data_IF_431805454032
#
_entry.id   IF_431805454032
#
_cell.length_a   1.000
_cell.length_b   1.000
_cell.length_c   1.000
_cell.angle_alpha   90.00
_cell.angle_beta   90.00
_cell.angle_gamma   90.00
#
_symmetry.space_group_name_H-M   'P 1'
#
loop_
_entity.id
_entity.type
_entity.pdbx_description
1 polymer ?
#
# COMPACT_ATOMS: atom_id res chain seq x y z
N UNK A 1 -41.61 -7.34 23.02
CA UNK A 1 -40.36 -7.34 22.28
C UNK A 1 -39.46 -6.53 22.22
N UNK A 2 -38.66 -6.75 23.05
CA UNK A 2 -37.61 -5.38 23.26
C UNK A 2 -36.41 -5.17 22.55
N UNK A 3 -36.12 -3.81 21.90
CA UNK A 3 -35.11 -3.60 21.25
C UNK A 3 -33.65 -3.77 22.19
N UNK A 4 -32.78 -4.18 21.95
CA UNK A 4 -31.74 -4.75 21.98
C UNK A 4 -30.36 -3.59 21.28
N UNK A 5 -30.24 -2.57 21.96
CA UNK A 5 -29.86 -1.52 21.26
C UNK A 5 -28.17 -1.87 21.48
N UNK A 6 -27.68 -2.35 20.39
CA UNK A 6 -26.14 -2.27 20.17
C UNK A 6 -25.49 -1.64 20.02
N UNK A 7 -24.39 -0.95 21.28
CA UNK A 7 -23.59 0.06 21.31
C UNK A 7 -22.74 -0.52 20.02
N UNK A 8 -22.39 0.54 18.96
CA UNK A 8 -21.41 1.01 18.21
C UNK A 8 -19.92 1.39 19.11
N UNK A 9 -19.23 0.21 19.51
CA UNK A 9 -18.04 0.77 19.83
C UNK A 9 -17.38 0.76 18.90
N UNK A 10 -16.91 1.87 18.62
CA UNK A 10 -15.89 2.59 17.62
C UNK A 10 -14.13 2.30 18.63
N UNK A 11 -13.39 1.49 17.96
CA UNK A 11 -12.58 1.00 18.45
C UNK A 11 -11.29 2.42 17.59
N UNK A 12 -11.03 3.59 18.07
CA UNK A 12 -10.47 4.74 17.82
C UNK A 12 -8.94 3.64 18.50
N UNK A 13 -8.06 3.23 17.48
CA UNK A 13 -6.57 3.06 17.16
C UNK A 13 -5.91 4.46 17.61
N UNK A 14 -5.46 4.48 19.00
CA UNK A 14 -4.17 5.59 19.21
C UNK A 14 -3.57 5.49 18.88
N UNK A 15 -2.52 6.31 18.31
CA UNK A 15 -1.16 6.79 18.08
C UNK A 15 -0.29 6.05 18.80
N UNK A 16 0.83 5.22 18.17
CA UNK A 16 2.21 4.57 18.32
C UNK A 16 3.06 5.43 17.76
N UNK A 17 3.16 6.71 18.14
CA UNK A 17 4.58 7.61 18.35
C UNK A 17 5.65 7.13 18.32
N UNK A 18 6.90 6.29 17.21
CA UNK A 18 7.89 5.56 17.64
C UNK A 18 8.41 4.69 16.39
N UNK A 19 7.36 4.66 15.68
CA UNK A 19 7.80 2.94 15.31
C UNK A 19 8.73 3.08 14.40
N UNK A 20 9.45 2.42 14.00
CA UNK A 20 10.83 1.64 13.31
C UNK A 20 9.87 2.00 11.64
N UNK A 21 10.44 2.07 10.26
CA UNK A 21 9.72 2.18 9.26
C UNK A 21 9.16 1.34 8.78
N UNK A 22 9.81 0.00 9.02
CA UNK A 22 9.10 -1.47 8.97
C UNK A 22 8.04 -1.61 9.65
N UNK A 23 8.08 -1.18 10.93
CA UNK A 23 7.02 -0.78 12.05
C UNK A 23 5.64 -0.38 11.77
N UNK A 24 5.71 0.26 10.90
CA UNK A 24 4.76 1.14 10.38
C UNK A 24 3.23 0.45 9.73
N UNK A 25 3.58 -0.61 9.35
CA UNK A 25 2.40 -1.06 8.34
C UNK A 25 1.99 -2.63 8.21
N UNK A 26 0.90 -2.39 8.71
CA UNK A 26 -0.32 -3.49 8.67
C UNK A 26 0.17 -4.67 8.71
N UNK A 27 1.05 -6.31 9.04
CA UNK A 27 1.51 -7.11 8.99
C UNK A 27 0.17 -8.20 7.96
N UNK A 28 -1.23 -7.58 7.37
CA UNK A 28 -1.94 -8.26 7.29
C UNK A 28 -2.79 -7.78 6.35
N UNK A 29 -3.81 -8.98 5.74
CA UNK A 29 -5.40 -8.04 5.19
C UNK A 29 -6.38 -7.38 6.42
N UNK A 30 -6.45 -6.18 5.71
CA UNK A 30 -7.27 -5.04 6.50
C UNK A 30 -8.46 -6.53 7.43
N UNK A 31 -8.43 -6.41 8.79
CA UNK A 31 -9.47 -6.84 9.12
C UNK A 31 -11.04 -5.86 8.88
N UNK A 32 -10.75 -5.09 8.65
CA UNK A 32 -12.52 -4.53 7.90
C UNK A 32 -12.80 -5.37 6.59
N UNK A 33 -11.90 -5.72 5.44
CA UNK A 33 -12.46 -6.03 4.32
C UNK A 33 -13.18 -7.25 4.78
N UNK A 34 -12.74 -8.05 5.57
CA UNK A 34 -14.10 -9.27 6.04
C UNK A 34 -15.22 -9.17 6.85
N UNK A 35 -15.15 -7.95 7.73
CA UNK A 35 -16.05 -7.43 8.15
C UNK A 35 -17.24 -6.59 7.96
N UNK A 36 -16.42 -6.36 6.54
CA UNK A 36 -17.94 -5.45 5.31
C UNK A 36 -18.36 -6.51 4.74
N UNK A 37 -19.54 -6.10 4.68
CA UNK A 37 -20.47 -6.78 3.59
C UNK A 37 -20.13 -5.95 2.25
N UNK A 38 -19.49 -6.85 1.45
CA UNK A 38 -20.17 -8.48 0.55
C UNK A 38 -19.01 -8.90 1.45
N UNK A 39 -17.92 -9.00 1.39
CA UNK A 39 -17.16 -10.11 1.66
C UNK A 39 -17.03 -10.84 2.93
N UNK A 40 -17.63 -10.98 4.05
CA UNK A 40 -17.88 -11.75 4.73
C UNK A 40 -18.44 -12.83 4.92
N UNK A 41 -19.34 -12.87 3.36
CA UNK A 41 -19.89 -14.20 3.34
C UNK A 41 -18.85 -15.20 2.06
N UNK A 42 -17.76 -14.60 2.40
CA UNK A 42 -16.50 -15.28 1.90
C UNK A 42 -16.07 -16.69 2.52
N UNK A 43 -16.40 -16.27 4.02
CA UNK A 43 -15.91 -17.29 4.60
C UNK A 43 -17.24 -18.08 5.63
N UNK A 44 -16.80 -19.41 5.59
CA UNK A 44 -17.88 -20.12 6.04
C UNK A 44 -18.06 -19.78 7.71
N UNK A 45 -18.95 -20.15 8.56
CA UNK A 45 -19.15 -20.27 9.60
C UNK A 45 -18.03 -20.37 10.79
N UNK A 46 -17.29 -21.64 10.05
CA UNK A 46 -16.39 -22.22 10.74
C UNK A 46 -15.38 -21.40 11.07
N UNK A 47 -15.19 -20.82 9.55
CA UNK A 47 -13.80 -19.80 9.57
C UNK A 47 -13.73 -19.20 10.06
N UNK A 48 -15.02 -18.33 10.12
CA UNK A 48 -15.50 -17.23 10.88
C UNK A 48 -14.66 -16.99 12.27
N UNK A 49 -14.80 -18.18 12.88
CA UNK A 49 -14.14 -17.95 14.35
C UNK A 49 -12.69 -18.57 14.42
N UNK A 50 -12.03 -19.53 13.46
CA UNK A 50 -11.03 -19.24 13.37
C UNK A 50 -10.22 -18.28 12.93
N UNK A 51 -10.52 -17.25 12.22
CA UNK A 51 -10.38 -16.01 11.60
C UNK A 51 -10.45 -14.74 13.20
N UNK A 52 -11.01 -15.00 13.53
CA UNK A 52 -10.92 -14.08 14.57
C UNK A 52 -10.10 -14.43 15.66
N UNK A 53 -10.20 -16.01 16.07
CA UNK A 53 -8.88 -16.19 16.69
C UNK A 53 -7.56 -15.95 16.32
N UNK A 54 -7.17 -16.04 15.23
CA UNK A 54 -6.18 -15.62 14.59
C UNK A 54 -5.83 -14.39 14.68
N UNK A 55 -6.45 -13.53 14.67
CA UNK A 55 -7.15 -11.99 14.41
C UNK A 55 -6.41 -11.66 16.13
N UNK A 56 -6.98 -11.62 16.67
CA UNK A 56 -6.85 -11.59 17.97
C UNK A 56 -5.14 -12.15 19.17
N UNK A 57 -5.18 -13.19 18.61
CA UNK A 57 -3.79 -13.67 18.69
C UNK A 57 -2.46 -12.41 18.07
N UNK A 58 -2.78 -12.29 16.72
CA UNK A 58 -1.72 -11.13 16.18
C UNK A 58 -2.31 -9.69 16.87
N UNK A 59 -2.55 -9.64 17.52
CA UNK A 59 -3.23 -8.13 17.82
C UNK A 59 -2.38 -8.50 19.20
N UNK A 60 -2.48 -9.68 20.09
CA UNK A 60 -2.02 -9.92 21.45
C UNK A 60 -0.35 -9.80 21.02
N UNK A 61 0.21 -10.16 20.04
CA UNK A 61 1.75 -10.59 19.64
C UNK A 61 2.02 -9.54 19.54
N UNK A 62 1.41 -8.32 18.62
CA UNK A 62 2.16 -6.77 18.23
C UNK A 62 2.13 -5.68 19.63
N UNK A 63 1.12 -6.06 21.19
CA UNK A 63 0.77 -5.38 22.41
C UNK A 63 2.19 -6.26 22.80
N UNK A 64 2.99 -7.20 22.82
CA UNK A 64 3.76 -7.91 23.47
C UNK A 64 4.78 -7.42 22.74
N UNK A 65 6.02 -7.16 23.57
CA UNK A 65 7.57 -6.54 22.81
C UNK A 65 7.91 -7.62 21.45
N UNK A 66 8.39 -6.84 20.63
CA UNK A 66 8.96 -7.59 19.30
C UNK A 66 10.00 -8.11 19.35
N UNK A 67 9.85 -9.89 19.62
CA UNK A 67 10.85 -10.77 19.59
C UNK A 67 10.53 -11.65 18.22
N UNK A 68 11.71 -12.13 18.29
CA UNK A 68 12.05 -12.74 16.91
C UNK A 68 10.82 -13.98 16.07
N UNK A 69 10.52 -14.45 17.82
CA UNK A 69 9.42 -15.49 17.92
C UNK A 69 8.49 -15.14 17.29
N UNK A 70 7.47 -13.64 18.49
CA UNK A 70 6.81 -13.15 18.02
C UNK A 70 6.56 -12.76 16.57
N UNK A 71 7.75 -12.52 16.07
CA UNK A 71 7.75 -12.17 14.63
C UNK A 71 7.42 -12.90 14.01
N UNK A 72 7.85 -14.39 13.88
CA UNK A 72 8.22 -15.74 13.25
C UNK A 72 6.16 -16.22 13.48
N UNK A 73 5.81 -16.00 14.34
CA UNK A 73 4.26 -16.60 14.85
C UNK A 73 3.02 -15.45 14.33
N UNK A 74 3.80 -14.27 13.99
CA UNK A 74 2.60 -13.19 13.09
C UNK A 74 2.75 -13.51 12.12
N UNK A 75 3.46 -13.70 11.19
CA UNK A 75 4.15 -14.56 10.03
C UNK A 75 3.09 -15.62 9.80
N UNK A 76 3.47 -16.78 10.39
CA UNK A 76 2.87 -17.84 10.76
C UNK A 76 1.05 -17.63 10.17
N UNK A 77 1.01 -16.93 11.15
CA UNK A 77 -0.94 -16.79 11.52
C UNK A 77 -1.30 -15.66 10.21
N UNK A 78 -0.33 -14.56 9.79
CA UNK A 78 -0.74 -13.97 8.37
C UNK A 78 -1.04 -15.18 6.89
N UNK A 79 0.00 -15.75 7.00
CA UNK A 79 0.07 -17.10 6.05
C UNK A 79 -1.14 -17.70 6.20
N UNK A 80 -1.88 -18.35 7.12
CA UNK A 80 -3.42 -18.90 7.53
C UNK A 80 -4.29 -17.72 7.08
N UNK A 81 -4.44 -16.57 7.58
CA UNK A 81 -4.73 -15.97 7.34
C UNK A 81 -5.56 -15.73 5.45
N UNK A 82 -4.03 -15.28 4.84
CA UNK A 82 -4.44 -15.06 3.72
C UNK A 82 -4.52 -16.29 2.56
N UNK A 83 -4.87 -17.50 3.31
CA UNK A 83 -4.92 -18.77 2.74
C UNK A 83 -7.47 -18.04 2.41
N UNK A 84 -7.62 -17.69 3.32
CA UNK A 84 -8.97 -17.75 2.97
C UNK A 84 -10.00 -16.95 1.82
N UNK A 85 -8.80 -16.12 1.18
CA UNK A 85 -9.49 -14.68 0.31
C UNK A 85 -8.88 -15.14 -1.19
N UNK A 86 -9.12 -15.12 -1.74
CA UNK A 86 -8.15 -15.45 -3.76
C UNK A 86 -8.56 -13.87 -4.43
N UNK A 87 -8.14 -13.58 -5.03
CA UNK A 87 -8.17 -12.53 -6.32
C UNK A 87 -9.36 -12.64 -7.62
N UNK A 88 -9.72 -13.76 -7.56
CA UNK A 88 -11.39 -14.45 -8.01
C UNK A 88 -12.33 -13.87 -7.29
N UNK A 89 -12.47 -14.00 -5.51
CA UNK A 89 -13.13 -13.52 -4.70
C UNK A 89 -13.25 -11.84 -4.73
N UNK A 90 -12.58 -11.12 -4.73
CA UNK A 90 -12.11 -9.90 -4.64
C UNK A 90 -13.45 -9.35 -6.28
N UNK A 91 -12.41 -10.27 -7.48
CA UNK A 91 -12.76 -9.63 -8.46
C UNK A 91 -14.33 -10.06 -8.76
N UNK A 92 -14.81 -10.75 -8.22
CA UNK A 92 -16.48 -10.71 -8.53
C UNK A 92 -17.32 -9.56 -7.24
N UNK A 93 -16.84 -9.40 -6.42
CA UNK A 93 -17.50 -8.46 -4.98
C UNK A 93 -17.06 -7.27 -5.12
N UNK A 94 -15.88 -6.88 -5.53
CA UNK A 94 -15.78 -5.42 -5.79
C UNK A 94 -16.15 -5.09 -6.72
N UNK A 95 -16.18 -3.19 -6.52
CA UNK A 95 -16.51 -2.44 -7.95
C UNK A 95 -15.16 -2.74 -8.44
N UNK A 96 -15.29 -2.52 -9.83
CA UNK A 96 -14.21 -2.28 -10.61
C UNK A 96 -13.56 -1.04 -11.35
N UNK A 97 -12.77 -0.32 -11.12
CA UNK A 97 -12.15 0.71 -11.84
C UNK A 97 -11.62 0.05 -13.37
N UNK A 98 -11.67 0.55 -14.16
CA UNK A 98 -11.67 0.36 -15.68
C UNK A 98 -10.64 1.88 -16.41
N UNK A 99 -10.01 1.40 -17.46
CA UNK A 99 -9.33 2.00 -18.37
C UNK A 99 -9.78 1.78 -20.07
N UNK A 100 -11.00 2.28 -20.54
CA UNK A 100 -12.04 1.89 -21.36
C UNK A 100 -10.58 1.67 -22.79
N UNK A 101 -10.05 2.37 -22.81
CA UNK A 101 -8.98 2.64 -24.23
C UNK A 101 -8.13 1.48 -24.24
N UNK A 102 -7.69 0.62 -23.07
CA UNK A 102 -6.47 -0.18 -22.98
C UNK A 102 -7.78 -1.55 -22.72
N UNK A 103 -8.41 -1.31 -22.22
CA UNK A 103 -9.74 -2.60 -22.20
C UNK A 103 -9.21 -3.11 -21.03
N UNK A 104 -8.29 -2.42 -19.70
CA UNK A 104 -7.62 -2.84 -18.61
C UNK A 104 -9.12 -2.52 -17.53
N UNK A 105 -8.51 -3.52 -16.58
CA UNK A 105 -9.33 -2.79 -14.72
C UNK A 105 -8.43 -4.02 -13.85
N UNK A 106 -8.82 -3.57 -12.86
CA UNK A 106 -8.10 -3.79 -11.81
C UNK A 106 -9.64 -3.40 -10.69
N UNK A 107 -10.03 -4.53 -9.67
CA UNK A 107 -10.83 -4.38 -8.09
C UNK A 107 -10.20 -3.07 -7.57
N UNK A 108 -11.31 -2.28 -6.59
CA UNK A 108 -11.05 -1.42 -6.33
C UNK A 108 -11.33 -1.55 -4.59
N UNK A 109 -10.74 -1.85 -3.82
CA UNK A 109 -11.77 -2.03 -2.69
C UNK A 109 -11.27 -0.75 -1.27
N UNK A 110 -12.38 0.07 -1.05
CA UNK A 110 -12.05 1.28 0.15
C UNK A 110 -12.71 0.75 1.67
N UNK A 111 -11.91 1.18 2.09
CA UNK A 111 -11.97 1.35 3.31
C UNK A 111 -13.08 1.52 3.52
N UNK A 112 -13.70 1.29 4.44
CA UNK A 112 -15.51 2.34 5.29
C UNK A 112 -14.89 3.14 5.90
N UNK A 113 -14.51 3.45 6.46
CA UNK A 113 -13.53 4.43 7.64
C UNK A 113 -13.25 5.66 6.69
N UNK A 114 -13.01 5.57 5.29
CA UNK A 114 -12.88 7.02 4.51
C UNK A 114 -14.54 7.44 4.56
N UNK A 115 -13.97 9.10 4.62
CA UNK A 115 -15.13 9.80 4.41
C UNK A 115 -16.09 9.70 3.06
N UNK A 116 -17.53 10.05 3.13
CA UNK A 116 -18.47 9.20 2.32
C UNK A 116 -18.21 10.07 1.07
N UNK A 117 -17.33 11.38 1.41
CA UNK A 117 -17.56 12.32 0.28
C UNK A 117 -15.98 11.54 -0.55
N UNK A 118 -15.26 11.63 -0.04
CA UNK A 118 -14.06 11.05 -0.84
C UNK A 118 -14.07 9.45 -1.89
N UNK A 119 -14.95 8.85 -0.94
CA UNK A 119 -14.98 7.82 -1.81
C UNK A 119 -15.27 8.00 -3.48
N UNK A 120 -16.06 8.26 -3.67
CA UNK A 120 -16.11 8.77 -5.44
C UNK A 120 -14.75 9.06 -5.76
N UNK A 121 -14.25 10.54 -4.68
CA UNK A 121 -12.95 10.80 -5.53
C UNK A 121 -12.13 10.31 -5.29
N UNK A 122 -11.82 9.00 -4.69
CA UNK A 122 -10.61 7.63 -4.98
C UNK A 122 -10.84 6.91 -5.79
N UNK A 123 -12.95 6.64 -6.13
CA UNK A 123 -12.60 5.59 -7.41
C UNK A 123 -12.40 6.59 -7.99
N UNK A 124 -12.85 7.43 -8.90
CA UNK A 124 -12.04 8.46 -10.23
C UNK A 124 -10.60 8.57 -10.08
N UNK A 125 -9.91 8.53 -8.62
CA UNK A 125 -8.72 8.37 -8.41
C UNK A 125 -7.87 6.57 -9.12
N UNK A 126 -8.36 5.97 -8.44
CA UNK A 126 -8.54 4.64 -9.40
C UNK A 126 -8.39 4.40 -11.03
N UNK A 127 -9.33 4.93 -11.62
CA UNK A 127 -9.70 5.53 -12.79
C UNK A 127 -8.15 5.67 -13.54
N UNK A 128 -7.84 6.73 -13.38
CA UNK A 128 -7.05 7.87 -13.65
C UNK A 128 -5.53 7.40 -13.24
N UNK A 129 -5.55 6.32 -12.38
CA UNK A 129 -3.85 5.89 -12.31
C UNK A 129 -3.96 4.63 -12.60
N UNK A 130 -5.07 3.84 -13.26
CA UNK A 130 -5.02 2.82 -14.08
C UNK A 130 -4.85 3.02 -15.78
N UNK A 131 -5.20 4.32 -15.85
CA UNK A 131 -5.52 4.87 -17.15
C UNK A 131 -3.36 5.33 -17.30
N UNK A 132 -3.44 5.63 -16.57
CA UNK A 132 -1.61 6.86 -16.44
C UNK A 132 -0.77 5.74 -16.47
N UNK A 133 -0.76 4.84 -15.38
CA UNK A 133 0.42 3.85 -14.88
C UNK A 133 1.21 3.41 -15.72
N UNK A 134 0.55 2.93 -17.07
CA UNK A 134 0.95 2.20 -18.11
C UNK A 134 1.54 3.44 -19.46
N UNK A 135 1.70 4.30 -19.10
CA UNK A 135 2.39 5.33 -20.45
C UNK A 135 3.43 5.64 -20.45
N UNK A 136 3.75 5.28 -21.20
CA UNK A 136 5.34 5.01 -21.55
C UNK A 136 6.25 6.48 -21.47
N UNK A 137 5.33 7.97 -21.87
CA UNK A 137 5.78 8.80 -21.82
C UNK A 137 6.19 8.91 -20.25
N UNK A 138 5.23 8.97 -19.66
CA UNK A 138 5.09 9.08 -18.13
C UNK A 138 5.97 8.56 -17.29
N UNK A 139 6.44 6.95 -18.07
CA UNK A 139 7.34 6.23 -17.08
C UNK A 139 8.68 6.53 -18.01
N UNK A 140 9.10 7.30 -18.85
CA UNK A 140 10.22 7.82 -19.60
C UNK A 140 10.41 8.82 -18.91
N UNK A 141 9.63 9.85 -18.93
CA UNK A 141 10.19 11.23 -18.03
C UNK A 141 10.39 10.93 -16.51
N UNK A 142 9.61 9.96 -16.14
CA UNK A 142 9.74 9.75 -14.58
C UNK A 142 11.88 9.13 -14.50
N UNK A 143 12.00 8.19 -15.54
CA UNK A 143 13.17 7.66 -15.45
C UNK A 143 14.15 8.28 -15.75
N UNK A 144 14.27 9.45 -16.76
CA UNK A 144 15.21 10.11 -17.12
C UNK A 144 15.24 11.64 -15.81
N UNK A 145 14.08 11.77 -15.10
CA UNK A 145 13.93 12.51 -13.75
C UNK A 145 14.80 12.29 -12.63
N UNK A 146 14.53 10.99 -12.54
CA UNK A 146 15.37 9.93 -11.24
C UNK A 146 17.06 10.08 -11.27
N UNK A 147 17.12 10.46 -9.98
CA UNK A 147 18.51 10.45 -9.73
C UNK A 147 18.96 8.50 -9.58
N UNK A 148 20.29 8.48 -10.12
CA UNK A 148 20.37 6.92 -9.65
C UNK A 148 20.81 6.29 -8.37
N UNK A 149 21.13 7.30 -7.53
CA UNK A 149 21.47 7.53 -5.99
C UNK A 149 21.06 8.45 -5.50
N UNK A 150 19.70 8.41 -5.12
CA UNK A 150 18.89 9.41 -3.99
C UNK A 150 19.29 9.37 -2.80
N UNK A 151 19.42 11.22 -2.56
CA UNK A 151 19.68 11.22 -0.99
C UNK A 151 18.60 11.33 -0.39
N UNK A 152 18.49 11.17 1.30
CA UNK A 152 20.25 11.04 1.81
C UNK A 152 20.12 9.50 1.51
N UNK A 153 21.66 9.09 1.04
CA UNK A 153 22.21 7.51 1.93
C UNK A 153 22.55 7.42 3.07
N UNK A 154 21.51 6.55 3.20
CA UNK A 154 21.84 5.67 4.92
C UNK A 154 23.67 5.39 4.71
N UNK A 155 23.82 5.46 6.35
CA UNK A 155 25.55 4.94 6.57
C UNK A 155 25.35 4.53 7.55
N UNK A 156 26.75 3.32 7.68
CA UNK A 156 26.89 2.24 8.50
C UNK A 156 27.85 3.23 9.39
N UNK A 157 28.21 2.67 10.49
CA UNK A 157 29.14 3.53 11.37
C UNK A 157 30.33 1.95 11.27
N UNK A 158 31.61 2.36 11.12
CA UNK A 158 32.28 1.54 11.20
C UNK A 158 33.60 1.99 12.46
N UNK A 159 33.39 0.99 13.58
CA UNK A 159 34.71 1.16 14.43
C UNK A 159 35.53 0.00 15.44
N UNK A 160 36.71 0.39 14.79
CA UNK A 160 37.98 -1.06 15.05
C UNK A 160 37.33 -2.30 14.08
N UNK A 161 37.08 -1.74 12.79
CA UNK A 161 36.65 -3.10 12.22
C UNK A 161 35.43 -3.43 12.32
N UNK A 162 34.55 -2.98 13.25
CA UNK A 162 33.01 -4.11 13.69
C UNK A 162 32.18 -2.69 12.94
N UNK A 163 31.60 -3.81 12.35
CA UNK A 163 30.64 -2.63 12.07
C UNK A 163 29.05 -2.34 13.12
N UNK A 164 29.04 -1.37 13.77
CA UNK A 164 28.12 -1.03 14.64
C UNK A 164 27.09 -0.24 13.78
N UNK A 165 26.28 0.24 14.55
CA UNK A 165 24.89 1.33 14.11
C UNK A 165 24.41 1.33 12.81
N UNK A 166 23.86 -0.19 12.19
CA UNK A 166 23.10 0.06 11.37
C UNK A 166 21.97 0.26 10.88
N UNK A 167 21.49 1.47 11.20
CA UNK A 167 20.00 2.06 10.96
C UNK A 167 19.04 1.54 10.06
N UNK A 168 18.13 1.38 11.07
CA UNK A 168 16.94 0.25 10.32
C UNK A 168 16.57 0.80 8.81
N UNK A 169 16.92 2.11 8.71
CA UNK A 169 16.79 2.89 7.14
C UNK A 169 18.18 2.04 6.32
N UNK A 170 19.32 1.82 7.09
CA UNK A 170 20.39 1.32 5.82
C UNK A 170 20.22 -0.28 5.73
N UNK A 171 19.11 -1.23 6.48
CA UNK A 171 18.96 -2.49 5.91
C UNK A 171 18.20 -2.33 4.89
N UNK A 172 16.89 -1.31 4.79
CA UNK A 172 15.82 -1.34 3.75
C UNK A 172 16.20 -0.94 3.10
N UNK A 173 17.43 0.31 2.64
CA UNK A 173 17.87 0.78 1.43
C UNK A 173 18.90 -0.20 0.49
N UNK A 174 19.16 -0.93 1.56
CA UNK A 174 19.91 -2.04 0.76
C UNK A 174 19.05 -2.77 0.34
N UNK A 175 17.67 -3.22 0.53
CA UNK A 175 16.95 -4.47 -0.22
C UNK A 175 16.03 -3.33 -0.91
N UNK A 176 15.67 -2.05 -1.02
CA UNK A 176 14.78 -1.51 -1.74
C UNK A 176 15.70 -1.29 -3.37
N UNK A 177 14.36 -0.81 -4.37
CA UNK A 177 14.54 -0.30 -5.58
C UNK A 177 14.62 1.36 -4.97
N UNK A 178 15.75 1.62 -5.61
CA UNK A 178 15.61 3.15 -5.34
C UNK A 178 15.66 3.95 -7.38
N UNK A 179 15.76 2.86 -8.20
CA UNK A 179 15.29 3.20 -9.60
C UNK A 179 15.21 1.86 -10.72
N UNK A 180 14.33 1.94 -11.03
CA UNK A 180 14.61 0.63 -12.15
C UNK A 180 15.70 0.22 -13.38
N UNK A 181 15.97 -0.53 -13.18
CA UNK A 181 17.06 -0.57 -14.43
C UNK A 181 16.94 0.20 -15.54
N UNK A 182 15.86 0.03 -15.93
CA UNK A 182 15.49 0.48 -17.28
C UNK A 182 13.80 0.93 -16.84
N UNK A 183 13.71 1.97 -17.99
CA UNK A 183 11.85 2.48 -18.07
C UNK A 183 10.87 1.41 -18.88
N UNK A 184 11.78 -0.01 -19.63
CA UNK A 184 10.74 -0.80 -20.31
C UNK A 184 11.09 -1.87 -19.12
N UNK A 185 11.70 -2.08 -18.44
CA UNK A 185 12.03 -3.22 -17.19
C UNK A 185 11.04 -2.78 -16.16
N UNK A 186 11.06 -1.46 -15.50
CA UNK A 186 9.59 -0.97 -15.04
C UNK A 186 8.11 -1.36 -15.67
N UNK A 187 8.10 -0.22 -16.98
CA UNK A 187 6.67 -0.91 -17.83
C UNK A 187 6.60 -1.93 -17.76
N UNK A 188 7.33 -3.13 -18.03
CA UNK A 188 6.85 -4.75 -18.07
C UNK A 188 6.88 -5.24 -16.27
N UNK A 189 7.00 -4.32 -15.76
CA UNK A 189 6.76 -5.15 -14.07
C UNK A 189 5.39 -4.57 -13.76
N UNK A 190 5.08 -2.86 -13.97
CA UNK A 190 3.97 -2.62 -13.65
C UNK A 190 2.58 -3.11 -14.26
N UNK A 191 3.18 -3.64 -15.51
CA UNK A 191 1.97 -4.43 -16.86
C UNK A 191 1.83 -5.82 -15.98
N UNK A 192 3.32 -6.57 -15.67
CA UNK A 192 2.52 -7.17 -14.80
C UNK A 192 1.89 -7.48 -13.85
N UNK A 193 1.55 -6.56 -12.80
CA UNK A 193 0.97 -6.14 -11.18
C UNK A 193 -0.31 -5.48 -12.02
N UNK A 194 -0.42 -4.98 -13.17
CA UNK A 194 -1.71 -4.23 -13.19
C UNK A 194 -2.58 -5.13 -14.59
N UNK A 195 -2.53 -6.16 -14.67
CA UNK A 195 -3.07 -7.18 -15.52
C UNK A 195 -3.36 -8.55 -15.50
N UNK A 196 -4.61 -8.66 -15.81
CA UNK A 196 -5.49 -10.52 -15.04
C UNK A 196 -6.16 -10.50 -16.19
N UNK A 197 -6.80 -11.90 -16.10
CA UNK A 197 -7.89 -12.78 -16.78
C UNK A 197 -9.17 -11.81 -15.59
N UNK A 198 -10.61 -11.60 -16.38
CA UNK A 198 -11.56 -11.09 -15.82
C UNK A 198 -12.04 -12.12 -14.88
N UNK A 199 -11.95 -12.84 -14.47
CA UNK A 199 -11.87 -13.90 -13.28
C UNK A 199 -11.16 -13.76 -12.00
N UNK A 200 -10.16 -13.10 -12.05
CA UNK A 200 -9.05 -12.64 -11.69
C UNK A 200 -7.91 -11.62 -11.95
N UNK A 201 -9.28 -10.47 -11.82
CA UNK A 201 -8.53 -9.03 -12.36
C UNK A 201 -7.44 -8.59 -11.30
N UNK A 202 -6.21 -7.86 -11.48
CA UNK A 202 -5.70 -6.94 -10.06
C UNK A 202 -6.55 -6.75 -9.36
N UNK A 203 -6.41 -6.17 -7.60
CA UNK A 203 -7.30 -5.73 -6.75
C UNK A 203 -6.31 -4.63 -6.24
N UNK A 204 -6.62 -3.66 -6.44
CA UNK A 204 -5.87 -2.12 -4.77
C UNK A 204 -6.99 -1.98 -4.09
N UNK A 205 -6.46 -2.51 -2.81
CA UNK A 205 -6.86 -2.10 -1.42
C UNK A 205 -6.31 -1.19 -0.63
N UNK A 206 -7.02 -0.45 -0.69
CA UNK A 206 -6.71 1.20 0.40
C UNK A 206 -7.20 1.12 1.36
N UNK A 207 -6.84 0.77 2.44
CA UNK A 207 -7.15 1.23 4.29
C UNK A 207 -6.64 2.79 4.53
N UNK A 208 -7.95 3.02 5.43
CA UNK A 208 -7.67 4.21 5.80
C UNK A 208 -6.40 4.69 7.13
N UNK A 209 -5.70 5.35 7.33
CA UNK A 209 -5.19 5.52 8.87
C UNK A 209 -4.97 6.97 9.04
N UNK A 210 -5.03 7.41 10.29
CA UNK A 210 -5.31 8.84 10.93
C UNK A 210 -3.77 8.94 11.30
N UNK A 211 -2.70 9.47 10.47
CA UNK A 211 -1.34 10.45 10.90
C UNK A 211 -1.69 11.78 9.99
N UNK A 212 -1.16 12.65 10.36
CA UNK A 212 -1.05 13.86 9.27
C UNK A 212 0.18 14.04 9.35
N UNK A 213 1.39 13.18 9.21
CA UNK A 213 2.70 13.55 8.53
C UNK A 213 2.88 12.92 7.12
N UNK A 214 2.39 12.01 6.87
CA UNK A 214 2.65 11.43 5.96
C UNK A 214 1.55 11.15 5.19
N UNK A 215 1.10 11.43 3.50
CA UNK A 215 -0.17 11.25 2.90
C UNK A 215 -0.53 9.67 2.69
N UNK A 216 0.17 8.51 2.68
CA UNK A 216 0.13 7.41 2.16
C UNK A 216 0.61 6.41 3.07
N UNK A 217 0.78 5.33 3.13
CA UNK A 217 1.68 4.20 3.42
C UNK A 217 2.27 3.14 1.80
N UNK A 218 2.71 2.86 1.85
CA UNK A 218 2.28 1.42 0.87
C UNK A 218 3.73 -0.37 1.41
N UNK A 219 3.26 -1.01 1.42
CA UNK A 219 4.16 -2.28 1.94
C UNK A 219 5.81 -2.63 1.67
N UNK A 220 6.32 -3.07 1.78
CA UNK A 220 8.22 -2.75 0.92
C UNK A 220 7.71 -4.28 0.20
N UNK A 221 7.46 -4.65 -1.25
CA UNK A 221 7.60 -5.50 -1.38
C UNK A 221 7.06 -6.50 -1.81
N UNK A 222 5.46 -6.22 -0.96
CA UNK A 222 4.68 -6.95 -0.84
C UNK A 222 4.29 -7.92 -1.65
N UNK A 223 4.31 -7.44 -3.45
CA UNK A 223 4.03 -7.93 -5.22
C UNK A 223 5.15 -9.63 -4.67
N UNK A 224 5.97 -9.25 -4.28
CA UNK A 224 6.86 -10.00 -4.60
C UNK A 224 7.57 -11.19 -3.11
N UNK A 225 6.49 -11.18 -2.06
CA UNK A 225 6.65 -12.08 -0.87
C UNK A 225 5.55 -12.65 -1.06
N UNK A 226 5.42 -13.57 -1.64
CA UNK A 226 4.36 -14.75 -2.40
C UNK A 226 3.68 -15.42 -0.62
N UNK A 227 5.00 -15.64 0.64
CA UNK A 227 4.68 -15.95 1.68
C UNK A 227 3.96 -14.98 2.65
N UNK A 228 3.85 -14.34 2.11
CA UNK A 228 2.26 -13.15 2.77
C UNK A 228 1.01 -12.68 1.94
N UNK A 229 1.07 -13.40 0.78
CA UNK A 229 0.27 -13.28 -0.44
C UNK A 229 -1.11 -14.17 -0.37
N UNK A 230 -2.02 -13.72 -0.91
CA UNK A 230 -3.57 -14.45 -0.75
C UNK A 230 -3.58 -15.70 -1.81
N UNK A 231 -3.32 -16.57 -0.98
CA UNK A 231 -2.83 -17.85 -1.51
C UNK A 231 -3.99 -19.01 -1.51
N UNK A 232 -4.90 -18.94 -1.84
CA UNK A 232 -5.88 -19.86 -2.45
C UNK A 232 -4.99 -20.33 -4.24
N UNK A 233 -5.21 -19.76 -4.99
CA UNK A 233 -4.31 -20.00 -6.23
C UNK A 233 -4.04 -19.34 -6.45
N UNK A 234 -2.13 -20.54 -7.47
CA UNK A 234 -1.38 -19.51 -8.17
C UNK A 234 -1.93 -18.80 -9.46
N UNK A 235 -1.02 -18.06 -10.41
CA UNK A 235 0.27 -17.25 -9.64
C UNK A 235 -0.33 -16.28 -9.28
N UNK A 236 0.45 -15.53 -7.77
CA UNK A 236 -0.19 -14.87 -6.73
C UNK A 236 0.49 -12.85 -7.57
N UNK A 237 0.53 -12.92 -8.68
CA UNK A 237 0.44 -11.55 -8.74
C UNK A 237 -0.33 -10.67 -9.38
N UNK A 238 -0.75 -9.72 -8.56
CA UNK A 238 -1.96 -9.00 -8.84
C UNK A 238 -2.52 -8.19 -7.51
N UNK A 239 -1.97 -7.90 -6.42
CA UNK A 239 -2.96 -7.37 -5.43
C UNK A 239 -1.70 -6.39 -4.55
N UNK A 240 -2.41 -5.06 -4.69
CA UNK A 240 -1.91 -4.19 -4.42
C UNK A 240 -2.23 -3.94 -3.02
N UNK A 241 -1.95 -3.40 -1.92
CA UNK A 241 -2.12 -2.78 -0.98
C UNK A 241 -1.63 -1.84 -0.12
N UNK A 242 -2.35 -1.12 -0.14
CA UNK A 242 -2.00 0.38 0.43
C UNK A 242 -2.87 1.27 1.31
N UNK A 243 -2.34 2.35 1.98
CA UNK A 243 -2.91 3.06 3.25
C UNK A 243 -2.97 4.45 2.51
N UNK A 244 -3.86 5.38 3.12
CA UNK A 244 -4.22 6.59 2.43
C UNK A 244 -4.58 7.45 3.98
N UNK A 245 -4.05 8.31 4.02
CA UNK A 245 -4.20 9.17 5.34
C UNK A 245 -5.55 9.51 5.05
N UNK A 246 -6.93 9.42 6.22
CA UNK A 246 -7.93 10.27 6.89
C UNK A 246 -7.67 11.76 7.27
N UNK A 247 -6.72 11.79 8.02
CA UNK A 247 -6.67 13.71 8.25
C UNK A 247 -6.38 14.42 7.21
N UNK A 248 -5.52 13.94 5.88
CA UNK A 248 -5.56 14.98 5.27
C UNK A 248 -6.36 14.74 4.74
N UNK A 249 -7.71 14.17 4.09
CA UNK A 249 -8.56 14.15 3.47
C UNK A 249 -10.03 14.38 4.56
N UNK A 250 -9.84 14.59 6.06
CA UNK A 250 -10.55 15.45 6.20
C UNK A 250 -10.17 17.20 6.81
N UNK A 251 -9.35 17.72 6.17
CA UNK A 251 -8.84 19.04 6.50
C UNK A 251 -9.88 19.59 5.41
N UNK A 252 -10.48 19.69 4.64
CA UNK A 252 -11.81 20.22 3.90
C UNK A 252 -11.03 21.03 3.32
N UNK A 253 -9.83 20.95 2.59
CA UNK A 253 -9.31 21.31 1.73
C UNK A 253 -9.81 21.50 0.08
N UNK A 254 -10.35 21.57 -0.93
CA UNK A 254 -10.95 21.77 -2.10
C UNK A 254 -9.38 21.04 -3.03
N UNK A 255 -8.46 21.31 -2.40
CA UNK A 255 -7.54 20.60 -3.36
C UNK A 255 -7.07 19.15 -3.35
N UNK A 256 -7.57 18.95 -1.59
CA UNK A 256 -7.53 17.41 -1.36
C UNK A 256 -9.00 16.69 -2.39
N UNK A 257 -9.70 17.55 -2.52
CA UNK A 257 -10.79 16.60 -3.59
C UNK A 257 -10.47 16.25 -4.81
N UNK A 258 -9.49 16.69 -5.56
CA UNK A 258 -8.72 16.38 -6.38
C UNK A 258 -8.56 14.99 -6.81
N UNK A 259 -9.02 14.61 -7.58
CA UNK A 259 -8.42 12.54 -7.97
C UNK A 259 -7.47 12.72 -8.84
N UNK A 260 -6.60 13.83 -9.13
CA UNK A 260 -5.64 13.36 -9.88
C UNK A 260 -4.20 13.37 -8.73
N UNK A 261 -4.58 13.87 -8.02
CA UNK A 261 -3.95 14.02 -6.55
C UNK A 261 -3.91 12.91 -6.23
N UNK A 262 -5.10 12.54 -5.76
CA UNK A 262 -5.10 10.96 -5.06
C UNK A 262 -4.45 9.87 -5.99
N UNK A 263 -4.95 10.21 -7.50
CA UNK A 263 -4.06 9.07 -8.47
C UNK A 263 -2.43 8.96 -8.49
N UNK A 264 -1.74 10.27 -8.32
CA UNK A 264 -0.37 10.23 -7.96
C UNK A 264 0.03 9.29 -6.78
N UNK A 265 -0.90 9.58 -5.38
CA UNK A 265 -0.42 9.15 -4.41
C UNK A 265 -0.75 7.59 -4.29
N UNK A 266 -1.97 6.98 -4.56
CA UNK A 266 -1.86 5.85 -4.88
C UNK A 266 -0.81 5.30 -5.82
N UNK A 267 -0.16 5.74 -6.86
CA UNK A 267 0.87 5.06 -7.59
C UNK A 267 2.25 5.57 -6.88
N UNK A 268 2.42 6.41 -5.83
CA UNK A 268 3.59 6.07 -5.31
C UNK A 268 3.12 5.23 -4.38
N UNK A 269 2.10 4.54 -3.56
CA UNK A 269 2.55 3.98 -2.72
C UNK A 269 1.74 2.46 -3.06
N UNK A 270 1.63 2.27 -4.42
CA UNK A 270 1.61 1.35 -5.33
C UNK A 270 3.24 0.43 -5.60
N UNK A 271 4.14 1.88 -5.75
CA UNK A 271 5.74 1.32 -5.88
C UNK A 271 6.07 0.65 -4.67
N UNK A 272 5.66 0.95 -3.49
CA UNK A 272 6.51 0.48 -2.23
C UNK A 272 5.94 -1.13 -2.52
N UNK A 273 4.45 -1.52 -2.63
CA UNK A 273 4.37 -3.02 -2.90
C UNK A 273 5.33 -3.46 -4.14
N UNK A 274 6.08 -3.04 -4.58
CA UNK A 274 7.02 -4.01 -6.48
C UNK A 274 8.34 -3.25 -5.29
N UNK A 275 8.27 -3.15 -3.91
CA UNK A 275 9.93 -3.04 -3.24
C UNK A 275 10.85 -1.45 -3.84
N UNK A 276 10.38 -0.79 -4.54
CA UNK A 276 10.36 0.64 -4.82
C UNK A 276 10.49 1.83 -3.32
N UNK A 277 11.29 2.10 -2.91
CA UNK A 277 11.46 3.21 -1.76
C UNK A 277 12.16 4.36 -1.91
N UNK A 278 11.37 5.47 -1.06
CA UNK A 278 12.68 6.81 -0.87
C UNK A 278 13.65 6.51 0.07
N UNK A 279 14.81 7.43 0.00
CA UNK A 279 15.07 7.59 0.83
C UNK A 279 15.05 7.53 2.54
N UNK A 280 15.41 7.27 3.10
CA UNK A 280 15.29 7.66 4.69
C UNK A 280 15.10 8.68 5.02
N UNK A 281 14.52 9.87 4.83
CA UNK A 281 14.62 11.18 5.61
C UNK A 281 13.88 11.06 6.73
N UNK A 282 14.54 12.17 7.52
CA UNK A 282 14.22 12.19 8.99
C UNK A 282 13.03 13.06 9.16
N UNK A 283 12.60 13.86 8.28
CA UNK A 283 11.46 14.50 8.25
C UNK A 283 10.60 15.18 7.05
N UNK A 284 10.01 15.57 6.65
CA UNK A 284 9.11 15.76 5.79
C UNK A 284 10.10 17.43 5.11
N UNK A 285 10.27 18.08 5.66
CA UNK A 285 11.31 19.26 5.41
C UNK A 285 12.67 18.79 4.76
N UNK A 286 13.38 17.99 5.26
CA UNK A 286 14.62 17.09 4.36
C UNK A 286 14.13 16.70 3.31
N UNK A 287 12.90 15.74 3.22
CA UNK A 287 12.44 15.51 1.97
C UNK A 287 12.57 16.08 1.03
N UNK A 288 11.51 17.27 1.47
CA UNK A 288 11.19 18.27 0.05
C UNK A 288 12.23 19.30 -0.06
N UNK A 289 13.93 19.59 0.69
CA UNK A 289 14.99 19.96 0.64
C UNK A 289 15.63 19.30 -0.31
N UNK A 290 15.56 17.84 -0.09
CA UNK A 290 16.62 16.53 -0.78
C UNK A 290 16.32 16.39 -2.16
N UNK A 291 14.30 16.15 -2.47
CA UNK A 291 14.16 16.01 -3.85
C UNK A 291 14.21 17.11 -4.67
N UNK A 292 14.53 18.61 -4.46
CA UNK A 292 14.60 19.21 -5.59
C UNK A 292 16.41 19.33 -6.37
N UNK A 293 16.65 17.66 -5.39
CA UNK A 293 18.78 18.06 -6.08
C UNK A 293 18.81 16.97 -6.34
N UNK A 294 17.99 15.79 -5.68
CA UNK A 294 18.44 13.97 -5.76
C UNK A 294 16.81 13.55 -5.94
N UNK A 295 16.29 13.99 -6.89
CA UNK A 295 15.03 13.22 -7.17
C UNK A 295 15.07 11.59 -7.38
N UNK A 296 13.96 11.14 -5.74
CA UNK A 296 14.24 9.33 -6.33
C UNK A 296 12.71 8.85 -7.28
N UNK A 297 13.03 8.14 -7.69
CA UNK A 297 12.59 7.59 -8.94
C UNK A 297 10.34 7.47 -8.20
N UNK A 298 10.46 6.83 -7.44
CA UNK A 298 9.22 6.79 -6.44
C UNK A 298 8.05 8.47 -6.57
N UNK A 299 9.14 9.17 -6.21
CA UNK A 299 8.64 10.72 -6.30
C UNK A 299 8.82 11.40 -7.76
N UNK A 300 9.69 10.92 -8.73
CA UNK A 300 9.42 11.41 -9.90
C UNK A 300 8.09 11.00 -10.84
N UNK A 301 8.08 9.66 -10.30
CA UNK A 301 6.84 8.68 -11.03
C UNK A 301 5.16 9.29 -10.74
N UNK A 302 5.39 9.81 -9.12
CA UNK A 302 3.93 9.97 -8.74
C UNK A 302 3.93 11.33 -9.42
N UNK A 303 5.23 12.61 -9.46
CA UNK A 303 4.97 14.09 -10.04
C UNK A 303 4.14 13.71 -11.39
N UNK A 304 4.89 12.73 -12.58
CA UNK A 304 4.54 12.56 -13.41
C UNK A 304 3.09 11.92 -13.96
N UNK A 305 2.60 11.06 -13.22
CA UNK A 305 1.52 10.73 -12.65
C UNK A 305 0.41 11.84 -12.55
N UNK A 306 0.88 12.54 -12.12
CA UNK A 306 -0.15 13.94 -11.21
C UNK A 306 -0.15 14.73 -12.55
N UNK A 307 0.99 14.84 -13.50
CA UNK A 307 0.92 16.05 -14.84
C UNK A 307 0.25 14.90 -15.91
N UNK A 308 0.15 13.94 -15.62
CA UNK A 308 -0.92 13.32 -16.82
C UNK A 308 -2.38 12.90 -16.20
N UNK A 309 -2.41 12.92 -14.83
CA UNK A 309 -3.67 12.70 -14.67
C UNK A 309 -4.69 14.16 -14.49
N UNK A 310 -3.69 15.36 -14.79
CA UNK A 310 -4.38 16.58 -14.38
C UNK A 310 -4.65 17.39 -15.59
N UNK A 311 -4.18 16.19 -17.06
CA UNK A 311 -3.90 17.23 -18.69
C UNK A 311 -5.43 17.21 -18.82
N UNK A 312 -5.90 18.12 -19.76
CA UNK A 312 -7.30 18.16 -20.22
C UNK A 312 -8.06 17.24 -20.86
#
# INVERSE_FOLDING_TARGET
MRYISLMVTALTLASLTGANAEDRYPIWLPQWIWQNEPYSDLLRAEQIDDFKLRIAEIEKLDTARRTAEADEKTLQLNRALAQYFSLRDFSRLAPNVEDPASGRAMSLILDPAFPEHMKPVLEKAGHLFLKTALNREVIENAFRRAADNPLPTPSRTVTDGTVTGVTNGYRLYLKSRLKPVSAEAFYDEMKHALTGPADRRPALVISSYSDQTWWGGGYHDFYYRPDTQLNRLSPPGSFLYIRLSTDKMSSGSDSFDNPSFWASKIAHEALHNLGYWHPPYKDARERDEQVKTSLPFIVAYEQEILRAASAP
#
